data_IF_562737080133
#
_entry.id   IF_562737080133
#
_cell.length_a   1.000
_cell.length_b   1.000
_cell.length_c   1.000
_cell.angle_alpha   90.00
_cell.angle_beta   90.00
_cell.angle_gamma   90.00
#
_symmetry.space_group_name_H-M   'P 1'
#
loop_
_entity.id
_entity.type
_entity.pdbx_description
1 polymer ?
#
# COMPACT_ATOMS: atom_id res chain seq x y z
N UNK A 1 54.91 27.86 -5.65
CA UNK A 1 54.98 26.63 -4.76
C UNK A 1 54.14 26.09 -3.73
N UNK A 2 53.59 25.12 -3.34
CA UNK A 2 52.43 24.49 -2.39
C UNK A 2 51.34 24.94 -2.07
N UNK A 3 50.10 24.62 -3.28
CA UNK A 3 49.68 23.25 -3.28
C UNK A 3 49.20 23.08 -1.74
N UNK A 4 47.88 23.33 -1.24
CA UNK A 4 47.22 22.16 0.08
C UNK A 4 46.56 23.56 -0.15
N UNK A 5 45.17 23.70 -0.18
CA UNK A 5 43.71 24.18 0.12
C UNK A 5 42.74 23.41 -0.76
N UNK A 6 42.51 22.30 -0.76
CA UNK A 6 41.65 21.54 -1.23
C UNK A 6 41.30 20.07 -0.72
N UNK A 7 41.17 20.35 0.21
CA UNK A 7 40.93 18.39 0.99
C UNK A 7 40.03 18.89 2.41
N UNK A 8 39.02 19.96 2.20
CA UNK A 8 38.06 20.34 3.23
C UNK A 8 36.77 19.70 2.90
N UNK A 9 36.61 19.19 1.60
CA UNK A 9 34.77 19.27 1.59
C UNK A 9 34.34 18.24 0.78
N UNK A 10 35.32 16.74 1.41
CA UNK A 10 34.51 15.65 1.14
C UNK A 10 34.40 14.38 2.20
N UNK A 11 34.26 14.60 3.57
CA UNK A 11 34.32 13.72 4.67
C UNK A 11 32.82 13.87 5.19
N UNK A 12 31.54 14.78 4.15
CA UNK A 12 30.51 14.73 5.43
C UNK A 12 29.19 13.83 4.51
N UNK A 13 29.21 13.09 4.08
CA UNK A 13 28.28 12.45 3.00
C UNK A 13 27.92 10.68 3.75
N UNK A 14 28.66 10.81 4.53
CA UNK A 14 28.55 9.20 4.84
C UNK A 14 27.29 9.34 6.19
N UNK A 15 26.31 9.95 6.61
CA UNK A 15 25.73 9.43 7.87
C UNK A 15 24.26 9.47 7.46
N UNK A 16 23.43 9.44 6.54
CA UNK A 16 22.50 8.29 5.98
C UNK A 16 22.20 7.03 6.07
N UNK A 17 22.20 6.17 6.88
CA UNK A 17 21.86 4.46 6.23
C UNK A 17 21.62 4.20 7.53
N UNK A 18 21.17 4.30 8.53
CA UNK A 18 20.84 3.64 9.99
C UNK A 18 19.18 3.97 9.77
N UNK A 19 18.67 3.45 8.90
CA UNK A 19 17.32 3.49 8.88
C UNK A 19 16.20 2.14 9.53
N UNK A 20 15.87 2.25 10.60
CA UNK A 20 15.59 1.85 11.77
C UNK A 20 14.81 0.60 10.87
N UNK A 21 15.31 -0.91 10.71
CA UNK A 21 14.36 -1.60 10.12
C UNK A 21 13.01 -2.48 10.54
N UNK A 22 12.75 -1.53 11.34
CA UNK A 22 11.14 -1.47 11.99
C UNK A 22 10.44 -0.66 10.73
N UNK A 23 11.39 0.50 10.89
CA UNK A 23 10.71 1.70 9.89
C UNK A 23 10.36 0.94 8.19
N UNK A 24 11.23 0.11 7.75
CA UNK A 24 11.33 -0.01 6.50
C UNK A 24 10.13 -1.21 6.53
N UNK A 25 10.29 -1.78 7.10
CA UNK A 25 9.08 -3.45 7.41
C UNK A 25 7.51 -2.58 7.41
N UNK A 26 7.39 -1.85 8.10
CA UNK A 26 6.20 -0.44 8.22
C UNK A 26 5.59 -0.46 6.66
N UNK A 27 6.99 0.62 6.17
CA UNK A 27 6.68 1.31 4.53
C UNK A 27 5.98 0.20 4.01
N UNK A 28 6.73 -0.82 4.11
CA UNK A 28 6.40 -1.81 3.19
C UNK A 28 5.22 -2.69 3.14
N UNK A 29 4.89 -3.25 4.42
CA UNK A 29 3.50 -3.44 4.49
C UNK A 29 2.35 -2.67 4.17
N UNK A 30 2.60 -1.08 4.52
CA UNK A 30 1.66 -0.27 3.99
C UNK A 30 1.56 -0.34 2.47
N UNK A 31 2.84 0.09 1.90
CA UNK A 31 2.63 -0.53 -0.05
C UNK A 31 2.04 -1.40 -0.01
N UNK A 32 2.36 -2.74 0.83
CA UNK A 32 1.77 -3.80 -0.01
C UNK A 32 0.56 -3.76 -0.24
N UNK A 33 -0.03 -3.51 1.31
CA UNK A 33 -1.86 -2.83 1.61
C UNK A 33 -2.30 -2.62 0.32
N UNK A 34 -1.55 -1.37 0.15
CA UNK A 34 -2.66 -0.69 -0.73
C UNK A 34 -2.25 -1.37 -2.03
N UNK A 35 -1.69 -1.67 -2.53
CA UNK A 35 -1.82 -2.93 -3.97
C UNK A 35 -2.43 -4.16 -3.90
N UNK A 36 -2.91 -4.31 -2.50
CA UNK A 36 -4.13 -5.57 -2.28
C UNK A 36 -5.01 -5.09 -2.81
N UNK A 37 -5.38 -3.98 -2.17
CA UNK A 37 -6.44 -3.02 -2.29
C UNK A 37 -6.52 -2.72 -3.44
N UNK A 38 -6.37 -1.97 -4.23
CA UNK A 38 -6.10 -1.82 -5.96
C UNK A 38 -6.12 -2.76 -6.38
N UNK A 39 -5.43 -3.99 -6.56
CA UNK A 39 -6.06 -5.23 -7.23
C UNK A 39 -7.39 -5.78 -7.39
N UNK A 40 -7.99 -5.45 -5.97
CA UNK A 40 -9.18 -6.30 -5.67
C UNK A 40 -10.35 -5.23 -5.96
N UNK A 41 -9.93 -3.97 -6.30
CA UNK A 41 -10.87 -3.22 -6.81
C UNK A 41 -11.07 -2.53 -7.83
N UNK A 42 -9.89 -2.98 -8.61
CA UNK A 42 -9.72 -3.09 -10.64
C UNK A 42 -9.44 -4.51 -10.87
N UNK A 43 -10.22 -5.07 -11.07
CA UNK A 43 -9.91 -6.89 -11.19
C UNK A 43 -9.18 -7.06 -12.74
N UNK A 44 -9.62 -6.17 -13.81
CA UNK A 44 -8.71 -5.92 -14.95
C UNK A 44 -7.47 -4.95 -14.76
N UNK A 45 -6.43 -5.77 -14.96
CA UNK A 45 -5.02 -5.97 -14.47
C UNK A 45 -4.45 -4.73 -15.90
N UNK A 46 -5.38 -3.92 -16.66
CA UNK A 46 -5.12 -3.30 -17.50
C UNK A 46 -5.22 -2.04 -16.95
N UNK A 47 -6.73 -2.13 -16.02
CA UNK A 47 -6.78 -0.43 -15.45
C UNK A 47 -6.02 -0.61 -13.57
N UNK A 48 -5.66 -1.68 -13.05
CA UNK A 48 -5.16 -1.76 -11.86
C UNK A 48 -3.26 -1.56 -12.19
N UNK A 49 -2.81 -2.06 -13.20
CA UNK A 49 -1.40 -1.89 -13.30
C UNK A 49 -0.87 -0.47 -13.16
N UNK A 50 -1.39 0.38 -13.94
CA UNK A 50 -0.93 1.95 -14.34
C UNK A 50 -1.23 2.47 -12.50
N UNK A 51 -2.50 2.54 -11.66
CA UNK A 51 -2.19 2.52 -10.66
C UNK A 51 -1.61 2.12 -9.61
N UNK A 52 -1.12 1.04 -9.78
CA UNK A 52 -0.11 0.40 -8.69
C UNK A 52 1.50 0.80 -8.92
N UNK A 53 1.30 1.46 -10.44
CA UNK A 53 2.81 2.12 -10.95
C UNK A 53 3.14 3.34 -10.40
N UNK A 54 1.68 3.94 -10.54
CA UNK A 54 1.43 5.68 -9.77
C UNK A 54 1.64 4.98 -8.34
N UNK A 55 0.89 4.51 -7.29
CA UNK A 55 0.96 3.99 -5.91
C UNK A 55 3.06 4.24 -5.88
N UNK A 56 3.54 3.05 -6.64
CA UNK A 56 4.94 2.70 -6.38
C UNK A 56 5.74 4.09 -6.39
N UNK A 57 5.49 5.13 -7.74
CA UNK A 57 6.10 5.90 -7.63
C UNK A 57 5.87 6.93 -6.63
N UNK A 58 4.54 7.14 -5.69
CA UNK A 58 4.35 8.22 -5.29
C UNK A 58 4.85 7.64 -4.08
N UNK A 59 5.81 6.57 -3.84
CA UNK A 59 6.38 6.40 -2.74
C UNK A 59 8.45 6.28 -3.04
N UNK A 60 8.76 6.78 -4.29
CA UNK A 60 10.03 6.61 -4.74
C UNK A 60 10.32 5.42 -5.21
N UNK A 61 9.57 3.95 -5.69
CA UNK A 61 9.58 3.25 -5.98
C UNK A 61 9.34 2.72 -7.56
N UNK A 62 9.71 2.04 -8.43
CA UNK A 62 9.67 1.15 -9.50
C UNK A 62 8.97 -0.02 -9.06
N UNK A 63 8.29 -0.66 -9.81
CA UNK A 63 8.01 -2.52 -9.48
C UNK A 63 8.99 -3.20 -9.67
N UNK A 64 10.31 -2.69 -10.44
CA UNK A 64 11.79 -3.74 -10.34
C UNK A 64 12.26 -3.17 -9.09
N UNK A 65 12.32 -2.21 -8.71
CA UNK A 65 12.75 -1.98 -7.30
C UNK A 65 12.00 -2.07 -6.02
N UNK A 66 11.13 -2.14 -6.10
CA UNK A 66 9.75 -2.75 -4.94
C UNK A 66 10.59 -4.27 -4.99
N UNK A 67 10.33 -4.98 -6.10
CA UNK A 67 10.47 -5.97 -5.89
C UNK A 67 11.99 -6.82 -5.09
N UNK A 68 12.86 -5.84 -5.78
CA UNK A 68 13.80 -5.90 -4.89
C UNK A 68 14.40 -5.19 -3.74
N UNK A 69 13.21 -4.71 -3.06
CA UNK A 69 13.28 -4.43 -1.54
C UNK A 69 12.13 -5.43 -1.37
N UNK A 70 11.21 -6.24 -1.28
CA UNK A 70 10.62 -7.41 -1.01
C UNK A 70 11.60 -8.77 -0.97
N UNK A 71 12.63 -8.95 -1.80
CA UNK A 71 13.54 -9.89 -1.94
C UNK A 71 14.68 -9.55 -0.59
N UNK A 72 15.36 -8.49 -0.17
CA UNK A 72 16.34 -7.94 0.81
C UNK A 72 15.56 -7.75 2.17
N UNK A 73 14.21 -7.71 2.33
CA UNK A 73 13.33 -7.48 3.80
C UNK A 73 13.23 -9.20 4.11
N UNK A 74 12.73 -10.22 2.61
CA UNK A 74 12.94 -11.60 3.06
C UNK A 74 14.39 -11.82 3.14
N UNK A 75 15.86 -11.88 2.92
CA UNK A 75 16.94 -12.44 2.97
C UNK A 75 17.34 -11.69 4.06
N UNK A 76 16.95 -10.91 4.99
CA UNK A 76 17.05 -10.11 6.18
C UNK A 76 16.89 -11.12 7.22
N UNK A 77 15.53 -11.54 7.21
CA UNK A 77 14.32 -11.94 8.26
C UNK A 77 13.30 -13.13 7.30
N UNK A 78 13.52 -13.73 6.79
CA UNK A 78 12.29 -14.19 6.20
C UNK A 78 11.18 -14.64 7.42
N UNK A 79 11.37 -14.95 8.68
CA UNK A 79 10.11 -14.93 9.42
C UNK A 79 9.21 -13.81 9.84
N UNK A 80 10.08 -12.60 10.24
CA UNK A 80 9.60 -11.46 10.42
C UNK A 80 9.16 -11.01 8.56
N UNK A 81 9.27 -11.06 7.85
CA UNK A 81 9.00 -10.78 6.60
C UNK A 81 7.41 -11.75 6.11
N UNK A 82 7.36 -13.03 6.65
CA UNK A 82 6.50 -13.74 6.30
C UNK A 82 4.92 -13.31 7.37
N UNK A 83 5.50 -13.07 8.67
CA UNK A 83 4.42 -12.42 9.60
C UNK A 83 3.59 -11.06 8.93
N UNK A 84 4.33 -9.93 8.65
CA UNK A 84 4.26 -8.90 8.12
C UNK A 84 3.03 -9.12 6.94
N UNK A 85 3.81 -10.00 5.65
CA UNK A 85 2.59 -10.48 4.66
C UNK A 85 1.24 -11.02 5.59
N UNK A 86 1.56 -11.97 6.39
CA UNK A 86 0.24 -12.20 6.65
C UNK A 86 -0.82 -11.63 7.45
N UNK A 87 0.16 -10.71 8.08
CA UNK A 87 -1.20 -9.54 8.57
C UNK A 87 -1.51 -8.62 7.40
N UNK A 88 -0.50 -8.22 6.40
CA UNK A 88 -1.32 -7.30 5.94
C UNK A 88 -2.32 -8.13 5.03
N UNK A 89 -2.26 -9.67 4.43
CA UNK A 89 -3.48 -9.89 4.08
C UNK A 89 -4.95 -10.10 4.89
N UNK A 90 -4.92 -10.51 6.11
CA UNK A 90 -5.63 -10.63 7.24
C UNK A 90 -6.23 -8.78 7.39
N UNK A 91 -5.09 -7.95 7.20
CA UNK A 91 -5.83 -6.47 7.45
C UNK A 91 -6.60 -6.54 6.12
N UNK A 92 -6.21 -6.51 4.83
CA UNK A 92 -6.48 -6.34 3.31
C UNK A 92 -8.37 -7.45 3.62
N UNK A 93 -8.28 -8.60 3.64
CA UNK A 93 -9.41 -9.14 4.41
C UNK A 93 -10.43 -8.79 4.74
N UNK A 94 -10.47 -8.25 6.27
CA UNK A 94 -11.29 -7.14 6.87
C UNK A 94 -11.70 -6.11 6.30
N UNK A 95 -10.66 -5.09 5.98
CA UNK A 95 -11.19 -4.24 5.13
C UNK A 95 -12.09 -4.45 4.14
N UNK A 96 -11.95 -5.55 3.30
CA UNK A 96 -13.00 -5.91 2.25
C UNK A 96 -13.87 -6.59 2.51
N UNK A 97 -14.61 -7.66 3.94
CA UNK A 97 -15.26 -7.76 4.46
C UNK A 97 -16.32 -6.49 5.03
N UNK A 98 -15.86 -5.50 5.52
CA UNK A 98 -16.06 -4.25 5.91
C UNK A 98 -16.70 -3.41 4.34
N UNK A 99 -16.26 -3.36 3.79
CA UNK A 99 -16.77 -2.83 2.25
C UNK A 99 -18.28 -3.51 2.17
N UNK A 100 -18.12 -4.84 1.77
CA UNK A 100 -19.16 -5.66 1.34
C UNK A 100 -20.44 -5.46 2.29
N UNK A 101 -20.20 -5.27 3.30
CA UNK A 101 -21.40 -5.04 4.48
C UNK A 101 -21.89 -3.91 4.67
N UNK A 102 -20.57 -3.27 4.27
CA UNK A 102 -21.23 -1.32 3.88
C UNK A 102 -22.40 -1.46 2.73
N UNK A 103 -21.52 -2.08 1.51
CA UNK A 103 -22.71 -2.16 0.58
C UNK A 103 -23.76 -2.40 0.55
N UNK A 104 -24.34 -3.71 1.56
CA UNK A 104 -25.46 -4.38 1.32
C UNK A 104 -26.42 -3.79 2.21
N UNK A 105 -25.76 -2.89 3.27
CA UNK A 105 -26.46 -1.50 3.90
C UNK A 105 -27.15 -0.64 3.51
N UNK A 106 -26.30 0.00 2.29
CA UNK A 106 -26.88 0.86 1.88
C UNK A 106 -27.78 0.54 0.89
N UNK A 107 -27.58 -1.06 -0.09
CA UNK A 107 -28.43 -1.63 -0.87
C UNK A 107 -30.24 -1.25 -0.33
N UNK A 108 -30.20 -2.38 0.78
CA UNK A 108 -31.26 -2.51 1.58
C UNK A 108 -31.75 -1.02 2.43
N UNK A 109 -31.12 -0.61 2.53
CA UNK A 109 -31.78 1.08 2.88
C UNK A 109 -32.40 2.26 1.52
N UNK A 110 -31.97 1.78 0.45
CA UNK A 110 -32.43 2.24 -0.80
C UNK A 110 -33.55 1.44 -1.46
N UNK A 111 -33.59 -0.14 -0.97
CA UNK A 111 -34.79 -0.57 -1.45
C UNK A 111 -36.00 -0.19 -0.63
N UNK A 112 -35.34 0.06 0.95
CA UNK A 112 -36.88 0.42 1.99
C UNK A 112 -37.32 1.75 1.63
N UNK A 113 -36.71 2.55 1.23
CA UNK A 113 -36.77 3.34 0.79
C UNK A 113 -38.06 3.99 -0.27
N UNK A 114 -37.19 3.01 -1.70
CA UNK A 114 -38.40 2.92 -2.51
C UNK A 114 -39.94 2.47 -2.39
N UNK A 115 -39.51 1.51 -1.54
CA UNK A 115 -41.30 0.43 -1.61
C UNK A 115 -42.09 1.32 -0.63
N UNK A 116 -41.52 2.34 0.28
CA UNK A 116 -41.96 3.56 0.99
C UNK A 116 -42.91 4.31 0.11
N UNK A 117 -42.10 4.44 -0.74
CA UNK A 117 -42.50 6.08 -1.57
C UNK A 117 -43.54 5.76 -2.81
N UNK A 118 -43.54 4.33 -3.32
CA UNK A 118 -44.68 4.07 -4.49
C UNK A 118 -46.25 3.72 -3.25
N UNK A 119 -46.59 3.71 -2.09
CA UNK A 119 -47.62 3.48 -1.32
C UNK A 119 -48.44 4.93 -1.17
N UNK A 120 -47.60 6.11 -1.52
CA UNK A 120 -48.18 7.35 -1.57
C UNK A 120 -49.22 8.50 -2.89
N UNK A 121 -49.03 7.13 -3.78
CA UNK A 121 -49.44 8.06 -5.12
C UNK A 121 -50.77 7.17 -5.85
N UNK A 122 -51.76 6.48 -4.88
CA UNK A 122 -52.68 6.28 -4.96
C UNK A 122 -53.76 6.70 -4.03
N UNK A 123 -54.55 7.93 -4.39
CA UNK A 123 -55.39 8.57 -3.87
C UNK A 123 -55.73 9.59 -4.63
#
# INVERSE_FOLDING_TARGET
MKKIILFGLFSISLLISCQNESSQIEEYSNIYFEILMIREKFQDTTEANPKVRKLLSDYGYTESSFGKYSMELYSNNPQAFTTVIDSVKNRAERQLLEFGRERQRILDSTNNAKSTGQQKKTD
#
